data_IF_680998808814
#
_entry.id   IF_680998808814
#
_cell.length_a   1.000
_cell.length_b   1.000
_cell.length_c   1.000
_cell.angle_alpha   90.00
_cell.angle_beta   90.00
_cell.angle_gamma   90.00
#
_symmetry.space_group_name_H-M   'P 1'
#
loop_
_entity.id
_entity.type
_entity.pdbx_description
1 polymer ?
#
# COMPACT_ATOMS: atom_id res chain seq x y z
N UNK A 1 20.42 15.43 20.20
CA UNK A 1 20.67 13.72 20.47
C UNK A 1 21.13 13.90 21.73
N UNK A 2 21.31 13.02 22.11
CA UNK A 2 22.01 12.40 23.30
C UNK A 2 23.21 12.22 22.44
N UNK A 3 24.15 13.03 23.00
CA UNK A 3 25.54 13.34 22.07
C UNK A 3 26.08 11.91 22.01
N UNK A 4 26.24 11.20 21.11
CA UNK A 4 27.07 9.98 20.88
C UNK A 4 28.72 10.09 21.11
N UNK A 5 29.52 9.65 21.52
CA UNK A 5 30.58 9.67 21.63
C UNK A 5 31.30 9.84 20.51
N UNK A 6 32.28 10.68 19.99
CA UNK A 6 33.17 10.55 18.93
C UNK A 6 33.58 9.63 18.65
N UNK A 7 34.13 8.42 19.37
CA UNK A 7 34.63 7.23 18.95
C UNK A 7 33.29 6.08 18.68
N UNK A 8 32.14 6.77 19.48
CA UNK A 8 30.85 5.48 19.04
C UNK A 8 30.34 5.92 17.45
N UNK A 9 30.65 7.43 16.99
CA UNK A 9 30.40 7.97 15.80
C UNK A 9 31.16 7.36 14.60
N UNK A 10 32.60 7.19 15.13
CA UNK A 10 33.48 6.69 13.87
C UNK A 10 33.11 5.10 13.59
N UNK A 11 32.87 4.03 15.16
CA UNK A 11 32.59 3.17 14.85
C UNK A 11 31.55 2.53 14.32
N UNK A 12 30.29 3.53 14.44
CA UNK A 12 29.38 2.87 13.70
C UNK A 12 29.29 3.42 12.23
N UNK A 13 30.24 4.37 12.12
CA UNK A 13 30.10 5.06 10.47
C UNK A 13 31.70 3.70 9.68
N UNK A 14 32.40 3.14 10.62
CA UNK A 14 33.05 1.87 9.44
C UNK A 14 32.21 0.79 9.60
N UNK A 15 31.06 0.50 10.46
CA UNK A 15 30.70 -0.46 10.24
C UNK A 15 28.94 -0.20 8.95
N UNK A 16 29.02 1.34 8.45
CA UNK A 16 28.23 1.37 7.06
C UNK A 16 27.09 2.46 7.57
N UNK A 17 27.17 2.43 8.64
CA UNK A 17 25.46 3.22 9.41
C UNK A 17 25.86 4.75 8.51
N UNK A 18 24.94 5.29 8.19
CA UNK A 18 24.74 6.85 7.38
C UNK A 18 23.93 7.39 9.16
N UNK A 19 25.03 8.17 9.69
CA UNK A 19 24.44 8.80 11.09
C UNK A 19 23.36 9.93 10.78
N UNK A 20 23.71 10.48 9.43
CA UNK A 20 23.24 11.99 9.04
C UNK A 20 21.65 11.43 8.84
N UNK A 21 21.59 10.29 8.01
CA UNK A 21 20.13 9.96 7.33
C UNK A 21 19.47 9.25 8.77
N UNK A 22 20.01 8.97 9.12
CA UNK A 22 19.16 8.18 10.62
C UNK A 22 18.84 8.98 11.87
N UNK A 23 20.03 9.97 12.23
CA UNK A 23 19.48 11.69 12.71
C UNK A 23 18.20 12.52 11.89
N UNK A 24 17.56 12.61 10.77
CA UNK A 24 16.65 13.16 10.25
C UNK A 24 15.46 12.28 10.47
N UNK A 25 15.80 10.78 9.85
CA UNK A 25 14.38 9.75 10.33
C UNK A 25 14.33 9.77 11.88
N UNK A 26 14.96 9.43 12.61
CA UNK A 26 14.31 9.20 14.11
C UNK A 26 13.37 10.13 14.41
N UNK A 27 12.42 9.55 15.21
CA UNK A 27 11.83 10.08 15.61
C UNK A 27 12.23 11.78 16.90
N UNK A 28 11.69 12.85 17.01
CA UNK A 28 12.03 14.09 17.10
C UNK A 28 10.94 14.08 18.65
N UNK A 29 10.43 12.95 19.71
CA UNK A 29 9.94 12.77 20.88
C UNK A 29 10.60 11.86 21.72
N UNK A 30 11.48 10.82 21.17
CA UNK A 30 11.66 9.20 21.81
C UNK A 30 10.52 8.88 21.74
N UNK A 31 10.71 7.35 21.60
CA UNK A 31 9.24 6.79 22.10
C UNK A 31 9.16 5.72 23.26
N UNK A 32 8.34 5.83 24.20
CA UNK A 32 8.49 5.34 25.18
C UNK A 32 7.33 4.63 25.26
N UNK A 33 7.80 2.65 25.24
CA UNK A 33 7.48 1.35 25.36
C UNK A 33 7.31 0.85 26.74
N UNK A 34 7.66 1.83 27.48
CA UNK A 34 7.53 0.86 28.96
C UNK A 34 6.21 1.15 29.76
N UNK A 35 5.83 2.11 29.35
CA UNK A 35 4.54 2.47 30.31
C UNK A 35 3.36 1.77 30.24
N UNK A 36 2.73 1.45 29.18
CA UNK A 36 1.73 1.08 28.76
C UNK A 36 2.05 -0.48 27.60
N UNK A 37 1.98 -1.90 27.85
CA UNK A 37 2.41 -2.87 26.85
C UNK A 37 1.47 -2.78 26.04
N UNK A 38 0.21 -2.24 25.67
CA UNK A 38 -0.68 -1.81 24.59
C UNK A 38 -0.98 -0.86 23.37
N UNK A 39 0.25 0.06 24.11
CA UNK A 39 0.21 1.20 22.90
C UNK A 39 1.80 1.98 23.46
N UNK A 40 2.01 2.79 22.60
CA UNK A 40 3.41 3.32 23.10
C UNK A 40 2.88 5.15 22.48
N UNK A 41 3.76 5.95 23.36
CA UNK A 41 3.27 7.31 23.21
C UNK A 41 4.65 7.61 22.26
N UNK A 42 4.43 8.67 21.53
CA UNK A 42 4.97 9.54 20.26
C UNK A 42 5.09 10.74 20.97
N UNK A 43 6.09 12.04 20.16
CA UNK A 43 5.51 13.41 19.69
C UNK A 43 4.70 13.86 19.65
N UNK A 44 3.58 13.06 18.17
CA UNK A 44 2.66 13.00 17.48
C UNK A 44 1.56 12.40 18.68
N UNK A 45 1.43 11.70 19.47
CA UNK A 45 0.25 10.99 19.81
C UNK A 45 0.23 9.81 21.01
N UNK A 46 -0.74 9.09 20.84
CA UNK A 46 -0.48 7.89 20.97
C UNK A 46 -1.22 6.59 19.67
N UNK A 47 0.15 5.70 19.69
CA UNK A 47 -0.12 4.85 18.45
C UNK A 47 -0.19 3.36 18.96
N UNK A 48 -0.86 2.32 18.23
CA UNK A 48 -0.49 1.07 18.59
C UNK A 48 -0.65 0.49 17.34
N UNK A 49 -0.38 -1.30 17.59
CA UNK A 49 -0.41 -2.33 16.37
C UNK A 49 -0.90 -3.32 16.32
N UNK A 50 -2.24 -3.54 15.52
CA UNK A 50 -2.84 -4.41 15.14
C UNK A 50 -2.56 -5.19 14.20
N UNK A 51 -1.93 -6.35 14.94
CA UNK A 51 -1.00 -7.80 14.30
C UNK A 51 -2.55 -8.93 13.78
N UNK A 52 -2.26 -9.02 12.49
CA UNK A 52 -3.41 -9.87 11.88
C UNK A 52 -2.57 -11.29 12.05
N UNK A 53 -3.72 -11.87 12.87
CA UNK A 53 -3.33 -13.81 13.03
C UNK A 53 -4.30 -14.86 12.26
N UNK A 54 -5.30 -14.51 11.51
CA UNK A 54 -6.12 -15.36 11.19
C UNK A 54 -6.92 -14.87 10.06
N UNK A 55 -6.64 -15.52 9.04
CA UNK A 55 -7.51 -15.70 7.60
C UNK A 55 -8.38 -16.47 7.66
N UNK A 56 -9.79 -15.90 6.98
CA UNK A 56 -10.63 -16.72 6.15
C UNK A 56 -10.26 -17.58 5.56
N UNK A 57 -10.50 -19.33 5.51
CA UNK A 57 -10.23 -19.91 4.96
C UNK A 57 -10.77 -20.52 3.08
N UNK A 58 -11.39 -19.59 3.76
CA UNK A 58 -12.89 -20.13 2.29
C UNK A 58 -13.47 -18.10 2.06
N UNK A 59 -13.70 -18.04 0.60
CA UNK A 59 -14.26 -16.82 0.48
C UNK A 59 -13.25 -15.67 0.40
N UNK A 60 -12.23 -15.69 0.44
CA UNK A 60 -11.15 -14.47 -0.37
C UNK A 60 -11.80 -14.22 -1.50
N UNK A 61 -12.53 -13.35 -1.77
CA UNK A 61 -13.02 -12.76 -2.99
C UNK A 61 -11.15 -11.97 -3.71
N UNK A 62 -11.65 -11.37 -5.00
CA UNK A 62 -10.10 -10.81 -5.59
C UNK A 62 -10.22 -9.50 -4.90
N UNK A 63 -9.12 -9.02 -4.24
CA UNK A 63 -8.87 -8.00 -4.22
C UNK A 63 -9.11 -7.93 -2.46
N UNK A 64 -9.12 -9.07 -1.74
CA UNK A 64 -9.15 -9.22 -0.73
C UNK A 64 -8.24 -8.17 0.72
N UNK A 65 -7.28 -8.27 0.20
CA UNK A 65 -6.31 -7.38 1.49
C UNK A 65 -6.57 -5.81 0.92
N UNK A 66 -7.32 -5.53 0.08
CA UNK A 66 -7.77 -4.11 0.28
C UNK A 66 -8.71 -4.24 1.69
N UNK A 67 -9.64 -4.32 2.19
CA UNK A 67 -10.12 -4.63 3.14
C UNK A 67 -8.83 -4.34 4.69
N UNK A 68 -7.41 -4.94 4.28
CA UNK A 68 -6.97 -4.90 5.52
C UNK A 68 -5.74 -3.75 4.85
N UNK A 69 -5.33 -3.25 4.11
CA UNK A 69 -4.28 -2.63 3.98
C UNK A 69 -4.76 -0.74 3.55
N UNK A 70 -6.28 -0.75 2.96
CA UNK A 70 -6.77 0.60 2.52
C UNK A 70 -7.02 1.00 3.35
N UNK A 71 -7.21 1.02 4.69
CA UNK A 71 -7.92 1.29 5.89
C UNK A 71 -7.75 2.82 6.38
N UNK A 72 -8.83 4.08 6.49
CA UNK A 72 -9.10 5.15 6.21
C UNK A 72 -8.18 5.42 7.78
N UNK A 73 -6.86 6.72 7.61
CA UNK A 73 -6.31 6.77 8.76
C UNK A 73 -5.64 5.76 9.23
N UNK A 74 -5.27 4.95 9.25
CA UNK A 74 -3.81 4.06 9.91
C UNK A 74 -3.10 3.71 8.47
N UNK A 75 -1.62 2.66 8.94
CA UNK A 75 -0.78 2.60 8.18
C UNK A 75 -0.76 1.47 8.30
N UNK A 76 -1.06 0.64 7.07
CA UNK A 76 -1.03 -0.70 7.04
C UNK A 76 0.27 -1.08 6.34
N UNK A 77 0.84 -2.32 7.15
CA UNK A 77 2.12 -3.48 6.18
C UNK A 77 1.71 -4.41 5.80
N UNK A 78 2.31 -4.65 4.61
CA UNK A 78 2.54 -6.11 4.05
C UNK A 78 3.65 -6.42 4.42
N UNK A 79 4.20 -7.73 4.93
CA UNK A 79 5.59 -8.74 4.68
C UNK A 79 5.12 -9.39 4.03
N UNK A 80 6.49 -9.97 3.14
CA UNK A 80 6.33 -11.50 2.55
C UNK A 80 7.76 -11.96 2.93
N UNK A 81 7.73 -13.01 3.16
CA UNK A 81 9.09 -14.04 2.22
C UNK A 81 8.59 -15.22 1.85
N UNK A 82 9.77 -16.00 1.35
CA UNK A 82 9.31 -17.06 0.91
C UNK A 82 9.46 -18.07 1.49
N UNK A 83 8.89 -19.13 1.59
CA UNK A 83 8.91 -20.42 2.88
C UNK A 83 9.59 -21.43 2.18
N UNK A 84 10.24 -22.14 2.47
CA UNK A 84 10.59 -23.32 2.68
C UNK A 84 9.51 -24.24 2.54
N UNK A 85 9.20 -24.98 1.44
CA UNK A 85 8.10 -26.00 1.59
C UNK A 85 8.40 -27.59 2.47
N UNK A 86 9.95 -27.60 2.33
CA UNK A 86 10.50 -28.95 3.35
C UNK A 86 9.73 -28.68 4.75
N UNK A 87 10.47 -27.46 5.26
CA UNK A 87 10.04 -27.44 6.62
C UNK A 87 8.90 -26.98 7.05
N UNK A 88 8.09 -26.47 5.89
CA UNK A 88 6.52 -26.19 6.16
C UNK A 88 5.49 -27.43 6.22
N UNK A 89 6.16 -28.23 5.27
CA UNK A 89 5.66 -29.82 5.49
C UNK A 89 5.77 -30.73 6.63
N UNK A 90 6.71 -30.29 7.25
CA UNK A 90 7.21 -31.36 8.49
C UNK A 90 5.95 -30.30 9.66
N UNK A 91 6.14 -29.01 9.95
CA UNK A 91 5.42 -28.40 10.42
C UNK A 91 3.18 -28.58 10.58
N UNK A 92 3.08 -28.98 9.05
CA UNK A 92 2.13 -29.34 8.81
C UNK A 92 1.58 -30.64 9.39
N UNK A 93 2.74 -31.65 9.76
CA UNK A 93 2.56 -32.94 10.08
C UNK A 93 2.62 -32.93 11.52
N UNK A 94 3.65 -32.57 11.85
CA UNK A 94 3.30 -32.32 13.69
C UNK A 94 2.16 -31.33 13.87
N UNK A 95 1.97 -30.29 13.28
CA UNK A 95 0.34 -29.59 13.88
C UNK A 95 -1.02 -30.82 14.31
N UNK A 96 -0.71 -31.29 12.81
CA UNK A 96 -1.99 -32.58 12.24
C UNK A 96 -1.73 -33.27 13.51
N UNK A 97 -0.12 -34.10 14.09
CA UNK A 97 -0.23 -35.02 15.21
C UNK A 97 -0.93 -33.97 16.13
N UNK A 98 -0.57 -32.81 16.65
CA UNK A 98 -0.85 -32.58 17.86
C UNK A 98 -2.52 -32.46 17.81
N UNK A 99 -3.04 -31.52 16.51
CA UNK A 99 -4.42 -31.45 16.89
C UNK A 99 -5.11 -33.04 16.76
N UNK A 100 -4.83 -34.14 16.53
CA UNK A 100 -5.49 -35.05 16.24
C UNK A 100 -5.32 -35.79 18.26
N UNK A 101 -4.01 -35.77 18.45
CA UNK A 101 -4.09 -35.69 19.93
C UNK A 101 -5.79 -35.36 21.22
N UNK A 102 -5.76 -33.79 20.71
CA UNK A 102 -6.52 -33.37 21.22
C UNK A 102 -8.36 -33.72 21.17
N UNK A 103 -8.46 -34.45 19.80
CA UNK A 103 -9.38 -35.46 19.96
C UNK A 103 -9.86 -36.11 20.75
N UNK A 104 -10.74 -36.06 21.70
CA UNK A 104 -10.71 -37.23 22.92
C UNK A 104 -12.47 -37.59 22.80
N UNK A 105 -13.14 -38.74 23.63
CA UNK A 105 -14.57 -38.59 23.44
C UNK A 105 -14.88 -38.43 24.89
N UNK A 106 -14.24 -37.43 25.17
CA UNK A 106 -14.94 -37.01 26.54
C UNK A 106 -14.88 -35.36 26.21
N UNK A 107 -13.80 -35.01 25.24
CA UNK A 107 -14.48 -33.16 24.70
C UNK A 107 -15.85 -33.00 23.93
N UNK A 108 -16.57 -31.84 24.30
CA UNK A 108 -17.87 -31.48 23.77
C UNK A 108 -17.76 -32.03 22.20
N UNK A 109 -18.53 -32.56 21.57
CA UNK A 109 -18.89 -32.63 20.48
C UNK A 109 -18.51 -31.96 19.09
N UNK A 110 -18.58 -30.35 19.48
CA UNK A 110 -18.35 -29.28 18.82
C UNK A 110 -17.27 -28.70 18.66
N UNK A 111 -15.97 -29.14 19.87
CA UNK A 111 -14.89 -29.14 20.14
C UNK A 111 -14.07 -30.11 18.93
N UNK A 112 -14.60 -31.17 18.90
CA UNK A 112 -13.80 -31.88 17.71
C UNK A 112 -14.10 -31.50 16.90
N UNK A 113 -15.08 -31.67 16.49
CA UNK A 113 -15.90 -30.55 15.21
C UNK A 113 -14.71 -30.04 14.61
N UNK A 114 -14.80 -28.68 15.21
CA UNK A 114 -13.51 -27.62 14.89
C UNK A 114 -12.27 -28.29 14.79
N UNK A 115 -11.58 -29.33 15.34
CA UNK A 115 -10.69 -29.80 15.26
C UNK A 115 -10.37 -30.52 13.90
N UNK A 116 -11.13 -31.55 13.77
CA UNK A 116 -11.35 -32.10 12.80
C UNK A 116 -11.30 -31.19 11.18
N UNK A 117 -12.70 -29.94 11.51
CA UNK A 117 -12.32 -29.21 10.49
C UNK A 117 -11.07 -28.22 10.40
N UNK A 118 -10.22 -28.13 11.30
CA UNK A 118 -8.92 -27.59 11.19
C UNK A 118 -8.03 -28.61 10.55
N UNK A 119 -8.06 -29.95 11.20
CA UNK A 119 -7.25 -31.07 10.19
C UNK A 119 -7.16 -31.19 8.48
N UNK A 120 -8.48 -31.23 7.92
CA UNK A 120 -8.65 -31.51 7.18
C UNK A 120 -8.25 -30.19 5.99
N UNK A 121 -8.02 -28.75 6.51
CA UNK A 121 -7.29 -27.87 6.35
C UNK A 121 -6.45 -27.84 6.28
N UNK A 122 -5.50 -28.43 7.07
CA UNK A 122 -3.67 -28.57 6.81
C UNK A 122 -3.90 -29.60 5.82
N UNK A 123 -4.08 -30.65 6.01
CA UNK A 123 -4.31 -31.98 4.71
C UNK A 123 -4.59 -31.28 3.58
N UNK A 124 -5.34 -30.37 3.31
CA UNK A 124 -5.59 -29.57 1.78
C UNK A 124 -4.19 -28.93 1.42
N UNK A 125 -3.69 -28.40 2.54
CA UNK A 125 -2.98 -27.49 2.61
C UNK A 125 -1.82 -28.37 2.12
N UNK A 126 -1.23 -29.45 2.84
CA UNK A 126 -0.09 -30.40 2.60
C UNK A 126 -0.47 -31.14 1.09
N UNK A 127 -1.38 -31.66 0.52
CA UNK A 127 -1.81 -31.98 -0.62
C UNK A 127 -1.42 -30.99 -1.90
N UNK A 128 -1.86 -29.41 -1.59
CA UNK A 128 -1.20 -28.22 -2.58
C UNK A 128 0.32 -28.38 -2.49
N UNK A 129 0.79 -28.34 -1.46
CA UNK A 129 2.09 -28.02 -1.71
C UNK A 129 2.94 -29.73 -2.24
N UNK A 130 2.59 -30.35 -2.00
CA UNK A 130 3.17 -31.60 -2.38
C UNK A 130 3.11 -31.89 -4.36
N UNK A 131 1.58 -31.52 -4.70
CA UNK A 131 0.98 -32.08 -5.87
C UNK A 131 1.39 -30.69 -6.61
N UNK A 132 1.43 -29.89 -6.57
CA UNK A 132 1.56 -28.42 -7.19
C UNK A 132 2.54 -27.95 -7.22
N UNK A 133 3.83 -28.42 -6.14
CA UNK A 133 4.74 -27.50 -6.22
C UNK A 133 4.56 -25.97 -5.65
N UNK A 134 3.67 -25.49 -5.31
CA UNK A 134 3.09 -24.34 -5.28
C UNK A 134 3.74 -23.67 -4.11
N UNK A 135 4.48 -22.52 -4.69
CA UNK A 135 5.60 -21.20 -3.67
C UNK A 135 4.58 -21.12 -2.94
N UNK A 136 5.20 -21.24 -1.64
CA UNK A 136 4.45 -20.70 -0.09
C UNK A 136 4.86 -19.30 0.25
N UNK A 137 4.72 -18.75 0.71
CA UNK A 137 5.18 -17.16 1.27
C UNK A 137 4.47 -17.35 2.99
N UNK A 138 5.47 -17.14 3.48
CA UNK A 138 5.04 -16.53 4.95
C UNK A 138 4.69 -14.83 5.03
N UNK A 139 3.22 -14.70 5.50
CA UNK A 139 2.80 -12.96 5.57
C UNK A 139 2.57 -12.78 6.64
N UNK A 140 3.19 -11.43 7.17
CA UNK A 140 2.53 -10.68 7.83
C UNK A 140 1.84 -9.55 7.84
N UNK A 141 0.80 -8.96 8.36
CA UNK A 141 -0.25 -7.76 8.13
C UNK A 141 -0.08 -7.28 9.30
N UNK A 142 0.21 -6.24 9.24
CA UNK A 142 0.14 -4.97 10.39
C UNK A 142 -0.50 -3.72 10.35
N UNK A 143 -1.57 -2.84 10.85
CA UNK A 143 -1.96 -2.07 10.92
C UNK A 143 -2.00 -1.11 12.06
N UNK A 144 -1.03 0.00 11.89
CA UNK A 144 -0.55 1.02 12.49
C UNK A 144 -1.83 1.96 12.65
N UNK A 145 -2.52 2.18 14.02
CA UNK A 145 -3.27 2.96 14.47
C UNK A 145 -3.28 4.15 15.29
N UNK A 146 -3.44 5.38 14.89
CA UNK A 146 -2.53 6.54 15.75
C UNK A 146 -3.66 7.56 15.83
N UNK A 147 -3.38 8.11 17.48
CA UNK A 147 -4.95 9.41 17.49
C UNK A 147 -3.93 10.28 18.67
N UNK A 148 -4.55 11.43 18.61
CA UNK A 148 -3.78 12.22 19.58
C UNK A 148 -4.09 11.37 21.59
N UNK A 149 -5.33 10.99 21.83
CA UNK A 149 -5.35 10.41 23.23
C UNK A 149 -5.68 9.07 23.59
N UNK A 150 -5.17 8.47 24.50
CA UNK A 150 -5.41 6.95 24.29
C UNK A 150 -6.92 6.55 24.29
N UNK A 151 -8.32 7.50 24.99
CA UNK A 151 -9.67 6.71 24.84
C UNK A 151 -10.49 7.16 23.05
N UNK A 152 -9.70 8.01 22.22
CA UNK A 152 -9.45 8.19 20.80
C UNK A 152 -9.00 6.79 19.94
N UNK A 153 -7.75 6.48 20.67
CA UNK A 153 -7.01 5.73 20.21
C UNK A 153 -7.79 4.11 20.27
N UNK A 154 -8.03 3.97 21.30
CA UNK A 154 -9.14 2.45 21.74
C UNK A 154 -10.43 2.70 20.95
N UNK A 155 -10.73 3.44 20.65
CA UNK A 155 -12.41 3.96 20.00
C UNK A 155 -12.10 3.19 18.36
N UNK A 156 -10.77 3.75 17.67
CA UNK A 156 -9.97 3.70 16.33
C UNK A 156 -10.13 2.07 16.30
N UNK A 157 -9.35 1.58 17.33
CA UNK A 157 -8.97 0.26 17.30
C UNK A 157 -10.10 -0.43 16.89
N UNK A 158 -11.22 -0.54 17.94
CA UNK A 158 -12.51 -1.26 17.84
C UNK A 158 -13.22 -0.62 16.48
N UNK A 159 -13.17 0.28 16.07
CA UNK A 159 -13.58 0.69 14.92
C UNK A 159 -13.05 -0.18 13.78
N UNK A 160 -11.72 -0.24 13.32
CA UNK A 160 -10.70 -0.99 12.56
C UNK A 160 -10.78 -2.66 12.85
N UNK A 161 -11.40 -3.17 13.75
CA UNK A 161 -11.26 -4.29 14.59
C UNK A 161 -12.49 -4.88 13.56
N UNK A 162 -14.00 -3.99 13.85
CA UNK A 162 -15.41 -4.05 13.54
C UNK A 162 -15.56 -4.36 12.04
N UNK A 163 -14.67 -3.10 11.09
CA UNK A 163 -14.63 -3.51 9.86
C UNK A 163 -14.22 -4.34 9.25
N UNK A 164 -12.85 -5.23 10.12
CA UNK A 164 -12.52 -6.48 9.47
C UNK A 164 -12.51 -7.51 10.25
N UNK A 165 -13.70 -7.42 10.79
CA UNK A 165 -14.47 -8.83 11.96
C UNK A 165 -14.23 -9.77 11.48
N UNK A 166 -14.20 -10.10 9.86
CA UNK A 166 -14.00 -11.23 8.99
C UNK A 166 -12.50 -11.98 9.78
N UNK A 167 -11.28 -11.13 9.41
CA UNK A 167 -9.81 -11.61 10.06
C UNK A 167 -9.78 -11.29 11.77
N UNK A 168 -9.05 -12.06 12.28
CA UNK A 168 -8.67 -11.96 13.74
C UNK A 168 -7.65 -11.17 13.57
N UNK A 169 -7.70 -9.72 14.78
CA UNK A 169 -6.27 -9.49 15.03
C UNK A 169 -6.15 -9.44 16.51
N UNK A 170 -5.40 -8.76 16.99
CA UNK A 170 -4.83 -8.33 18.10
C UNK A 170 -3.76 -7.35 18.82
N UNK A 171 -3.90 -6.66 19.53
CA UNK A 171 -2.38 -5.84 20.16
C UNK A 171 -1.16 -7.19 20.74
N UNK A 172 -0.49 -7.25 20.53
CA UNK A 172 0.59 -7.56 20.82
C UNK A 172 1.35 -7.15 22.23
N UNK A 173 0.35 -7.19 23.32
CA UNK A 173 0.92 -6.80 24.82
C UNK A 173 2.78 -7.35 24.91
N UNK A 174 3.18 -6.25 25.28
CA UNK A 174 5.07 -6.13 25.06
C UNK A 174 5.68 -6.75 23.98
N UNK A 175 5.00 -6.66 23.10
CA UNK A 175 5.63 -6.70 21.52
C UNK A 175 5.68 -5.74 20.93
N UNK A 176 4.92 -4.30 21.60
CA UNK A 176 4.96 -3.26 20.73
C UNK A 176 6.29 -2.51 20.15
N UNK A 177 7.42 -2.96 20.86
CA UNK A 177 8.67 -2.74 20.38
C UNK A 177 9.53 -3.39 18.79
N UNK A 178 9.11 -4.71 19.24
CA UNK A 178 9.09 -5.73 17.70
C UNK A 178 8.11 -5.21 16.47
N UNK A 179 7.01 -5.23 16.75
CA UNK A 179 6.02 -4.10 15.69
C UNK A 179 5.97 -3.15 15.59
N UNK A 180 6.68 -2.38 16.10
CA UNK A 180 7.27 -0.93 15.66
C UNK A 180 8.09 -1.05 14.42
N UNK A 181 9.42 -2.25 15.06
CA UNK A 181 10.51 -2.01 14.34
C UNK A 181 9.73 -2.89 13.17
N UNK A 182 9.18 -3.61 12.94
CA UNK A 182 8.96 -4.73 11.49
C UNK A 182 9.07 -4.25 10.88
N UNK A 183 8.44 -3.01 10.27
CA UNK A 183 8.99 -2.31 8.98
C UNK A 183 10.11 -2.31 8.19
N UNK A 184 10.70 -2.14 9.34
CA UNK A 184 12.31 -1.49 9.02
C UNK A 184 13.51 -2.77 8.86
N UNK A 185 12.42 -3.86 9.06
CA UNK A 185 13.38 -5.28 9.35
C UNK A 185 12.74 -5.93 8.07
N UNK A 186 13.73 -6.77 7.69
CA UNK A 186 12.82 -7.30 6.08
C UNK A 186 12.53 -9.21 6.24
N UNK A 187 11.28 -9.42 5.79
CA UNK A 187 10.40 -10.08 6.47
C UNK A 187 10.93 -11.59 6.40
N UNK A 188 12.13 -12.00 5.90
CA UNK A 188 12.88 -13.34 6.29
C UNK A 188 13.50 -13.10 7.11
N UNK A 189 13.88 -12.20 8.17
CA UNK A 189 14.62 -11.95 9.20
C UNK A 189 13.88 -11.73 10.66
N UNK A 190 12.48 -11.58 10.49
CA UNK A 190 11.62 -11.21 11.48
C UNK A 190 11.50 -12.32 12.36
N UNK A 191 11.67 -13.40 11.45
CA UNK A 191 11.48 -14.98 12.66
C UNK A 191 12.54 -15.07 13.57
N UNK A 192 14.08 -14.18 13.21
CA UNK A 192 15.21 -14.66 14.26
C UNK A 192 14.96 -13.41 15.16
N UNK A 193 13.82 -12.56 15.32
CA UNK A 193 13.30 -12.03 16.31
C UNK A 193 13.61 -12.63 17.98
N UNK A 194 13.59 -12.06 18.83
CA UNK A 194 13.50 -12.84 20.07
C UNK A 194 12.21 -13.53 20.45
N UNK A 195 11.12 -12.95 20.34
CA UNK A 195 9.53 -13.58 20.05
C UNK A 195 9.26 -14.41 19.12
N UNK A 196 10.00 -14.94 17.96
CA UNK A 196 10.32 -16.00 17.10
C UNK A 196 8.94 -16.18 16.42
N UNK A 197 8.17 -15.06 15.81
CA UNK A 197 6.82 -14.61 15.19
C UNK A 197 7.22 -15.13 13.93
N UNK A 198 6.71 -16.38 13.67
CA UNK A 198 6.23 -16.51 11.79
C UNK A 198 5.27 -15.61 11.19
N UNK A 199 5.72 -15.78 10.27
CA UNK A 199 4.57 -15.60 9.03
C UNK A 199 3.56 -16.22 8.93
N UNK A 200 2.30 -16.06 8.93
CA UNK A 200 1.23 -17.12 8.40
C UNK A 200 1.25 -17.61 7.37
N UNK A 201 1.59 -18.88 6.41
CA UNK A 201 2.25 -19.71 5.82
C UNK A 201 1.36 -19.47 4.46
N UNK A 202 0.90 -18.55 3.27
CA UNK A 202 -0.20 -18.14 2.38
C UNK A 202 0.20 -18.75 1.18
N UNK A 203 -0.71 -19.75 -0.15
CA UNK A 203 0.22 -19.90 -1.22
C UNK A 203 0.15 -18.84 -2.32
N UNK A 204 1.11 -18.63 -3.12
CA UNK A 204 1.27 -17.24 -3.98
C UNK A 204 0.18 -16.91 -4.62
N UNK A 205 -0.67 -17.84 -4.67
CA UNK A 205 -1.84 -17.27 -5.63
C UNK A 205 -2.75 -16.54 -4.75
N UNK A 206 -2.96 -16.67 -3.88
CA UNK A 206 -3.91 -16.43 -2.76
C UNK A 206 -3.79 -14.77 -2.37
N UNK A 207 -2.24 -14.48 -2.25
CA UNK A 207 -1.73 -13.60 -2.46
C UNK A 207 -1.50 -12.81 -3.29
N UNK A 208 -1.52 -12.66 -4.79
CA UNK A 208 -1.99 -12.81 -5.87
C UNK A 208 -3.64 -11.98 -6.22
N UNK A 209 -4.08 -13.12 -5.45
CA UNK A 209 -5.20 -12.32 -6.00
C UNK A 209 -6.08 -11.55 -4.81
N UNK A 210 -5.00 -11.16 -3.46
CA UNK A 210 -4.68 -9.99 -2.44
C UNK A 210 -4.40 -8.77 -3.11
N UNK A 211 -4.01 -8.55 -4.67
CA UNK A 211 -3.79 -7.35 -4.84
C UNK A 211 -4.37 -5.93 -4.16
N UNK A 212 -3.81 -5.19 -3.27
CA UNK A 212 -4.83 -3.98 -2.82
C UNK A 212 -4.45 -2.62 -3.45
N UNK A 213 -3.39 -2.44 -4.38
CA UNK A 213 -3.88 -1.59 -5.55
C UNK A 213 -4.89 -1.37 -6.10
N UNK A 214 -5.84 -1.83 -5.94
CA UNK A 214 -7.18 -1.52 -6.97
C UNK A 214 -7.52 -0.33 -7.22
N UNK A 215 -6.39 0.07 -7.97
CA UNK A 215 -6.50 1.62 -8.81
C UNK A 215 -6.36 1.47 -10.31
N UNK A 216 -6.67 1.80 -11.41
CA UNK A 216 -6.49 2.24 -12.51
C UNK A 216 -5.26 3.50 -12.14
N UNK A 217 -4.58 3.84 -12.93
CA UNK A 217 -3.78 4.92 -13.67
C UNK A 217 -2.85 4.89 -14.82
N UNK A 218 -2.67 5.73 -14.92
CA UNK A 218 -1.46 6.25 -16.54
C UNK A 218 -0.55 7.02 -15.67
N UNK A 219 0.67 6.55 -16.05
CA UNK A 219 1.45 7.17 -15.40
C UNK A 219 2.58 6.95 -16.41
N UNK A 220 2.62 8.11 -17.56
CA UNK A 220 3.57 8.18 -18.22
C UNK A 220 4.91 9.15 -18.24
N UNK A 221 5.91 8.30 -18.21
CA UNK A 221 7.46 8.82 -17.27
C UNK A 221 7.88 10.43 -17.42
N UNK A 222 7.02 11.36 -18.31
CA UNK A 222 7.43 12.56 -18.83
C UNK A 222 5.84 12.82 -18.96
N UNK A 223 5.03 12.36 -17.97
CA UNK A 223 3.60 12.93 -18.06
C UNK A 223 3.46 14.51 -17.19
N UNK A 224 2.11 15.12 -17.23
CA UNK A 224 1.89 15.80 -16.40
C UNK A 224 0.50 15.66 -15.67
N UNK A 225 0.11 15.66 -14.80
CA UNK A 225 -0.58 15.25 -13.97
C UNK A 225 -2.31 15.94 -14.29
N UNK A 226 -3.28 15.29 -14.89
CA UNK A 226 -4.67 15.96 -15.70
C UNK A 226 -5.90 15.49 -14.20
N UNK A 227 -5.28 14.92 -13.06
CA UNK A 227 -6.54 13.97 -12.20
C UNK A 227 -6.41 12.75 -11.90
N UNK A 228 -7.59 12.46 -11.18
CA UNK A 228 -7.63 10.94 -10.84
C UNK A 228 -8.63 10.02 -11.56
N UNK A 229 -8.30 8.94 -11.90
CA UNK A 229 -9.42 7.99 -12.01
C UNK A 229 -10.34 7.62 -11.17
N UNK A 230 -11.80 6.95 -11.71
CA UNK A 230 -12.39 6.78 -10.80
C UNK A 230 -12.27 6.10 -8.92
N UNK A 231 -11.34 5.22 -9.51
CA UNK A 231 -10.74 4.25 -8.55
C UNK A 231 -9.54 5.35 -7.72
N UNK A 232 -9.18 6.42 -8.05
CA UNK A 232 -8.22 7.38 -7.35
C UNK A 232 -7.00 6.70 -7.75
N UNK A 233 -6.65 6.55 -9.02
CA UNK A 233 -5.58 5.72 -9.38
C UNK A 233 -4.83 7.79 -9.98
N UNK A 234 -3.74 8.19 -9.78
CA UNK A 234 -3.23 8.96 -10.69
C UNK A 234 -3.13 8.74 -12.09
N UNK A 235 -3.64 10.11 -12.79
CA UNK A 235 -3.44 10.45 -14.51
C UNK A 235 -2.36 11.47 -14.61
N UNK A 236 -0.98 11.05 -14.86
CA UNK A 236 -0.34 11.51 -15.55
C UNK A 236 0.14 11.43 -17.21
N UNK A 237 -0.70 12.25 -17.60
CA UNK A 237 -0.54 11.80 -19.15
C UNK A 237 0.47 12.94 -19.81
N UNK A 238 1.24 11.61 -20.57
CA UNK A 238 2.23 12.92 -21.63
C UNK A 238 1.32 12.06 -23.41
N UNK A 239 1.03 13.19 -23.82
CA UNK A 239 0.28 13.20 -25.40
C UNK A 239 1.04 13.12 -26.08
N UNK A 240 2.60 13.79 -25.90
CA UNK A 240 3.51 13.30 -26.84
C UNK A 240 4.46 11.94 -26.95
N UNK A 241 4.09 11.30 -25.86
CA UNK A 241 4.48 10.06 -25.66
C UNK A 241 4.55 9.19 -26.76
N UNK A 242 5.46 8.08 -27.28
CA UNK A 242 5.62 7.63 -28.42
C UNK A 242 5.90 5.59 -28.18
N UNK A 243 5.16 4.87 -28.06
CA UNK A 243 5.26 3.64 -27.53
C UNK A 243 4.55 2.67 -28.74
N UNK A 244 4.58 1.33 -28.42
CA UNK A 244 4.03 0.03 -29.20
C UNK A 244 2.30 -0.02 -29.64
N UNK A 245 1.49 1.15 -28.40
CA UNK A 245 0.19 1.40 -28.67
C UNK A 245 -0.15 3.09 -29.23
N UNK A 246 0.39 3.75 -28.82
CA UNK A 246 0.79 4.85 -28.97
C UNK A 246 1.48 5.55 -30.35
N UNK A 247 1.23 5.33 -31.57
CA UNK A 247 2.13 5.63 -32.42
C UNK A 247 2.05 6.56 -33.27
N UNK A 248 0.94 7.55 -33.22
CA UNK A 248 0.88 8.93 -33.28
C UNK A 248 0.59 9.71 -32.31
N UNK A 249 0.83 10.97 -32.24
CA UNK A 249 0.38 11.70 -30.71
C UNK A 249 -0.81 12.89 -31.76
N UNK A 250 -2.31 12.07 -31.73
CA UNK A 250 -3.58 13.04 -32.07
C UNK A 250 -4.68 12.64 -31.09
N UNK A 251 -5.37 13.65 -30.62
CA UNK A 251 -6.29 12.95 -30.12
C UNK A 251 -7.71 14.23 -30.65
N UNK A 252 -9.01 13.31 -29.76
CA UNK A 252 -10.17 13.77 -30.39
C UNK A 252 -11.03 14.05 -29.03
N UNK A 253 -11.14 14.99 -28.20
CA UNK A 253 -12.04 15.39 -27.12
C UNK A 253 -13.45 15.59 -27.43
N UNK A 254 -14.16 14.71 -27.13
CA UNK A 254 -15.75 15.03 -27.16
C UNK A 254 -16.81 14.65 -26.26
N UNK A 255 -17.95 15.05 -26.27
CA UNK A 255 -18.95 14.66 -25.39
C UNK A 255 -19.39 15.62 -24.92
N UNK A 256 -20.71 16.06 -24.13
CA UNK A 256 -21.71 17.30 -23.90
C UNK A 256 -21.29 18.33 -23.68
N UNK A 257 -22.10 19.79 -24.20
CA UNK A 257 -21.75 20.67 -23.38
C UNK A 257 -21.51 20.65 -21.62
N UNK A 258 -20.25 21.54 -21.56
CA UNK A 258 -20.19 21.85 -19.61
C UNK A 258 -19.81 20.47 -19.05
N UNK A 259 -19.29 19.17 -20.21
CA UNK A 259 -18.91 17.84 -19.36
C UNK A 259 -17.00 18.11 -18.67
N UNK A 260 -16.65 19.25 -19.33
CA UNK A 260 -15.36 19.83 -18.87
C UNK A 260 -14.44 19.31 -20.11
N UNK A 261 -14.86 19.36 -20.63
CA UNK A 261 -14.18 19.59 -22.16
C UNK A 261 -13.01 20.84 -22.09
N UNK A 262 -13.84 22.39 -22.07
CA UNK A 262 -12.82 22.99 -21.65
C UNK A 262 -11.77 23.14 -21.21
N UNK A 263 -11.80 22.40 -19.63
CA UNK A 263 -10.86 22.54 -18.45
C UNK A 263 -9.94 21.88 -18.70
N UNK A 264 -10.29 20.56 -19.40
CA UNK A 264 -9.00 19.56 -19.92
C UNK A 264 -8.80 19.86 -21.07
N UNK A 265 -8.96 21.34 -22.01
CA UNK A 265 -7.90 21.18 -23.21
C UNK A 265 -7.15 22.56 -22.51
N UNK A 266 -7.90 23.36 -21.71
CA UNK A 266 -6.71 24.34 -20.87
C UNK A 266 -6.20 23.71 -20.37
N UNK A 267 -5.64 22.93 -19.58
CA UNK A 267 -4.80 22.11 -18.66
C UNK A 267 -3.84 21.63 -19.84
N UNK A 268 -4.08 20.61 -20.44
CA UNK A 268 -3.54 19.63 -21.37
C UNK A 268 -2.44 20.99 -21.76
N UNK A 269 -3.21 21.93 -22.64
CA UNK A 269 -2.37 23.38 -23.45
C UNK A 269 -1.60 23.98 -22.53
N UNK A 270 -1.57 24.22 -21.46
CA UNK A 270 -0.85 24.34 -20.17
C UNK A 270 -0.18 23.92 -19.80
N UNK A 271 -0.02 22.51 -19.96
CA UNK A 271 0.95 21.03 -19.53
C UNK A 271 1.72 21.09 -20.73
N UNK A 272 1.55 21.51 -22.13
CA UNK A 272 2.23 21.42 -22.98
C UNK A 272 3.63 22.62 -23.24
N UNK A 273 2.66 23.84 -22.79
CA UNK A 273 3.40 25.48 -23.15
C UNK A 273 4.47 25.10 -21.10
N UNK A 274 3.94 24.60 -20.47
CA UNK A 274 5.16 24.45 -19.35
C UNK A 274 6.18 23.57 -20.05
N UNK A 275 6.09 22.84 -20.43
CA UNK A 275 7.12 22.26 -21.23
C UNK A 275 8.02 22.63 -22.84
N UNK A 276 7.64 23.63 -22.82
CA UNK A 276 8.20 24.74 -23.73
C UNK A 276 7.87 24.54 -25.01
N UNK A 277 6.95 23.67 -25.29
CA UNK A 277 6.00 23.48 -26.48
C UNK A 277 5.29 24.50 -26.94
N UNK A 278 6.03 24.46 -28.78
CA UNK A 278 4.87 26.08 -29.53
C UNK A 278 3.80 25.46 -29.86
N UNK A 279 2.47 26.08 -29.15
CA UNK A 279 1.01 25.42 -29.62
C UNK A 279 0.37 27.14 -30.54
N UNK A 280 -0.47 26.25 -31.50
CA UNK A 280 -1.39 27.22 -32.25
C UNK A 280 -2.93 26.80 -31.90
N UNK A 281 -3.23 27.78 -31.90
CA UNK A 281 -4.90 27.15 -31.66
C UNK A 281 -5.89 27.82 -32.31
N UNK A 282 -6.90 27.27 -32.68
CA UNK A 282 -7.77 28.01 -33.54
C UNK A 282 -9.19 27.94 -32.70
N UNK A 283 -9.58 29.01 -32.50
CA UNK A 283 -9.95 29.60 -31.24
C UNK A 283 -11.69 30.33 -31.68
N UNK A 284 -12.50 29.64 -32.04
CA UNK A 284 -13.92 30.17 -32.70
C UNK A 284 -14.61 30.90 -31.13
N UNK A 285 -14.98 30.63 -30.23
CA UNK A 285 -15.38 31.20 -29.25
C UNK A 285 -14.45 31.90 -28.11
N UNK A 286 -13.35 32.85 -28.68
CA UNK A 286 -12.36 33.55 -27.93
C UNK A 286 -12.23 33.17 -26.03
N UNK A 287 -11.93 31.44 -25.79
CA UNK A 287 -11.61 30.21 -24.48
C UNK A 287 -10.28 30.61 -23.97
N UNK A 288 -9.54 30.76 -24.91
CA UNK A 288 -8.08 30.70 -25.44
C UNK A 288 -7.64 32.08 -24.81
N UNK A 289 -8.24 33.11 -25.23
CA UNK A 289 -7.83 34.96 -24.31
C UNK A 289 -7.29 34.88 -23.73
N UNK A 290 -7.56 34.73 -22.68
CA UNK A 290 -6.96 34.81 -21.23
C UNK A 290 -5.41 34.23 -21.21
N UNK A 291 -5.89 32.64 -21.63
CA UNK A 291 -4.45 31.45 -21.37
C UNK A 291 -3.43 32.34 -22.02
N UNK A 292 -3.47 32.43 -23.70
CA UNK A 292 -2.61 33.17 -23.99
C UNK A 292 -1.69 34.42 -24.01
N UNK A 293 -2.75 34.81 -22.96
CA UNK A 293 -2.67 36.34 -22.93
C UNK A 293 -1.06 35.91 -21.48
N UNK A 294 -1.73 35.15 -20.62
CA UNK A 294 -0.82 34.95 -19.55
C UNK A 294 0.80 34.22 -19.75
N UNK A 295 0.39 33.42 -20.72
CA UNK A 295 1.50 32.85 -21.66
C UNK A 295 2.42 33.44 -22.58
N UNK A 296 1.76 34.78 -22.51
CA UNK A 296 2.88 35.98 -23.02
C UNK A 296 2.63 35.50 -25.25
N UNK A 297 1.79 34.90 -24.99
CA UNK A 297 1.47 34.51 -26.49
C UNK A 297 0.69 35.54 -27.21
N UNK A 298 1.19 35.29 -29.21
CA UNK A 298 0.12 35.99 -29.81
C UNK A 298 -1.43 36.12 -30.36
N UNK A 299 -1.57 36.88 -30.10
CA UNK A 299 -3.54 36.59 -30.74
C UNK A 299 -3.86 37.85 -32.13
N UNK A 300 -4.53 36.63 -33.12
CA UNK A 300 -4.42 36.85 -34.18
C UNK A 300 -5.95 37.31 -34.35
N UNK A 301 -6.74 38.07 -34.09
CA UNK A 301 -7.88 38.32 -34.88
C UNK A 301 -8.20 38.23 -36.46
N UNK A 302 -9.08 37.01 -36.99
CA UNK A 302 -9.27 37.15 -38.33
C UNK A 302 -9.97 37.50 -38.57
N UNK A 303 -11.08 38.53 -38.20
CA UNK A 303 -12.96 38.78 -38.16
C UNK A 303 -12.43 39.63 -39.49
N UNK A 304 -11.57 40.06 -39.62
CA UNK A 304 -11.41 40.97 -41.30
C UNK A 304 -10.73 42.55 -41.35
N UNK A 305 -10.27 42.66 -39.89
CA UNK A 305 -10.31 44.62 -40.30
C UNK A 305 -8.87 44.15 -40.36
N UNK A 306 -7.85 43.06 -39.22
CA UNK A 306 -6.58 43.18 -39.26
C UNK A 306 -5.98 41.68 -39.66
N UNK A 307 -4.73 41.77 -39.58
CA UNK A 307 -4.51 39.89 -39.81
C UNK A 307 -4.76 39.20 -41.10
N UNK A 308 -5.57 39.45 -41.91
CA UNK A 308 -5.63 38.95 -43.36
C UNK A 308 -4.11 37.65 -43.64
N UNK A 309 -5.00 37.03 -43.83
CA UNK A 309 -4.05 35.47 -44.44
C UNK A 309 -4.53 35.33 -46.26
N UNK A 310 -3.70 35.86 -47.02
CA UNK A 310 -3.47 36.02 -48.00
C UNK A 310 -2.67 34.26 -48.41
N UNK A 311 -3.89 33.35 -49.31
CA UNK A 311 -3.51 31.85 -49.35
C UNK A 311 -2.86 31.85 -51.05
N UNK A 312 -2.67 32.92 -51.69
CA UNK A 312 -2.40 33.07 -53.28
C UNK A 312 -1.52 33.76 -53.03
#
# INVERSE_FOLDING_TARGET
MPDLSKRRQRQLKNEGYDLAFLSQIQPQGNIDFKKDDRFWISGDGCHTVLHYYEYPTEGMDRFWLSELLLLPGTRSFLSLYKEDNRQLQKEIEDSIEEKSTRITNNSKLTNNRKELDEIDNLNKLSREIDKRNIAMYGMYIRVFVFASIKEELFKKVEEVKDKTSKFKSTILSGELDFEYHAPFIPAEYQIDLPNHRRGIPTPAHSIAGGYFFNHTKLEDEKGFYLGWTPTNGAVNFNFLERDEKRTRSFMILSGNPKMGQRSFLMKHTDGLYAKGHYIRNFDATGQFLDQTRKQHGLILDLSGEANRINIF
#
